data_IF_988933851170
#
_entry.id   IF_988933851170
#
_cell.length_a   1.000
_cell.length_b   1.000
_cell.length_c   1.000
_cell.angle_alpha   90.00
_cell.angle_beta   90.00
_cell.angle_gamma   90.00
#
_symmetry.space_group_name_H-M   'P 1'
#
loop_
_entity.id
_entity.type
_entity.pdbx_description
1 polymer ?
#
# COMPACT_ATOMS: atom_id res chain seq x y z
N UNK A 1 -10.60 4.34 -17.15
CA UNK A 1 -10.29 3.63 -16.31
C UNK A 1 -10.93 2.64 -16.05
N UNK A 2 -11.56 1.87 -15.84
CA UNK A 2 -12.33 0.30 -15.85
C UNK A 2 -11.91 -0.73 -16.83
N UNK A 3 -12.25 0.01 -17.86
CA UNK A 3 -11.96 -0.50 -19.30
C UNK A 3 -10.14 -0.69 -19.30
N UNK A 4 -9.49 0.55 -19.18
CA UNK A 4 -7.94 0.45 -19.54
C UNK A 4 -7.51 -0.44 -18.22
N UNK A 5 -8.17 -0.64 -17.61
CA UNK A 5 -7.80 -1.46 -16.17
C UNK A 5 -8.31 -3.04 -16.98
N UNK A 6 -8.90 -3.36 -17.35
CA UNK A 6 -9.10 -4.54 -17.91
C UNK A 6 -10.08 -5.23 -17.39
N UNK A 7 -11.00 -4.49 -16.03
CA UNK A 7 -12.08 -4.73 -15.46
C UNK A 7 -13.18 -4.53 -15.90
N UNK A 8 -14.08 -6.01 -16.56
CA UNK A 8 -14.83 -5.78 -17.06
C UNK A 8 -16.07 -5.49 -16.32
N UNK A 9 -16.75 -4.07 -16.01
CA UNK A 9 -17.99 -4.12 -14.78
C UNK A 9 -19.13 -4.80 -15.61
N UNK A 10 -19.52 -4.41 -16.80
CA UNK A 10 -20.36 -6.11 -17.38
C UNK A 10 -21.89 -5.26 -17.48
N UNK A 11 -21.76 -4.05 -17.57
CA UNK A 11 -22.74 -3.23 -17.89
C UNK A 11 -24.03 -3.18 -16.27
N UNK A 12 -23.01 -3.28 -15.59
CA UNK A 12 -24.19 -3.75 -14.32
C UNK A 12 -24.46 -2.34 -13.60
N UNK A 13 -25.08 -1.71 -14.11
CA UNK A 13 -25.26 -0.16 -13.38
C UNK A 13 -25.23 -0.19 -11.75
N UNK A 14 -25.52 -1.47 -10.73
CA UNK A 14 -25.45 -1.02 -9.62
C UNK A 14 -24.18 -1.67 -9.20
N UNK A 15 -23.66 -2.11 -9.69
CA UNK A 15 -22.01 -2.21 -9.29
C UNK A 15 -21.05 -1.12 -9.84
N UNK A 16 -21.38 -0.39 -10.67
CA UNK A 16 -21.15 1.07 -11.01
C UNK A 16 -21.76 1.97 -10.24
N UNK A 17 -22.51 1.99 -9.73
CA UNK A 17 -23.13 2.84 -8.96
C UNK A 17 -22.30 2.77 -7.63
N UNK A 18 -21.70 2.21 -6.84
CA UNK A 18 -21.39 1.54 -6.06
C UNK A 18 -19.96 1.50 -6.22
N UNK A 19 -19.42 1.82 -6.98
CA UNK A 19 -18.31 1.89 -7.15
C UNK A 19 -17.67 3.35 -6.99
N UNK A 20 -18.56 4.10 -7.79
CA UNK A 20 -18.48 5.37 -7.97
C UNK A 20 -19.33 6.30 -6.88
N UNK A 21 -19.68 5.61 -5.86
CA UNK A 21 -20.10 6.06 -5.01
C UNK A 21 -18.99 5.95 -3.27
N UNK A 22 -18.18 4.93 -3.89
CA UNK A 22 -17.01 4.26 -3.18
C UNK A 22 -16.16 5.45 -3.09
N UNK A 23 -15.68 5.38 -4.46
CA UNK A 23 -14.93 6.59 -4.86
C UNK A 23 -15.02 8.19 -4.32
N UNK A 24 -16.28 8.22 -4.13
CA UNK A 24 -16.19 9.82 -3.89
C UNK A 24 -16.41 9.79 -2.40
N UNK A 25 -16.74 8.84 -1.91
CA UNK A 25 -16.26 8.18 -0.11
C UNK A 25 -15.06 8.80 -0.05
N UNK A 26 -14.11 8.01 -0.65
CA UNK A 26 -12.32 7.86 -0.29
C UNK A 26 -11.60 9.37 -0.66
N UNK A 27 -11.99 9.66 -1.64
CA UNK A 27 -11.85 11.27 -2.44
C UNK A 27 -12.25 12.47 -1.27
N UNK A 28 -13.31 12.34 -0.80
CA UNK A 28 -13.92 12.82 0.51
C UNK A 28 -12.49 12.77 1.04
N UNK A 29 -12.25 11.68 1.68
CA UNK A 29 -10.95 11.43 3.23
C UNK A 29 -10.14 11.70 2.50
N UNK A 30 -9.97 12.38 1.28
CA UNK A 30 -8.60 12.49 0.64
C UNK A 30 -7.33 11.57 -0.17
N UNK A 31 -8.10 10.92 -0.55
CA UNK A 31 -7.84 9.80 -1.80
C UNK A 31 -7.53 10.31 -2.46
N UNK A 32 -6.73 9.92 -3.62
CA UNK A 32 -6.79 10.50 -5.00
C UNK A 32 -6.57 8.69 -5.70
N UNK A 33 -7.26 9.03 -6.76
CA UNK A 33 -7.32 7.52 -7.76
C UNK A 33 -7.04 7.91 -9.24
N UNK A 34 -6.97 9.18 -9.56
CA UNK A 34 -6.24 9.71 -11.10
C UNK A 34 -5.32 9.67 -11.15
N UNK A 35 -4.11 9.17 -9.83
CA UNK A 35 -2.47 9.22 -9.71
C UNK A 35 -2.35 7.72 -8.85
N UNK A 36 -3.26 6.87 -8.70
CA UNK A 36 -2.85 5.74 -8.04
C UNK A 36 -3.92 4.71 -8.27
N UNK A 37 -3.79 4.50 -9.63
CA UNK A 37 -4.33 3.57 -10.63
C UNK A 37 -4.26 2.04 -10.45
N UNK A 38 -3.38 1.56 -9.64
CA UNK A 38 -3.18 0.10 -8.55
C UNK A 38 -4.06 0.00 -7.72
N UNK A 39 -4.03 1.31 -6.64
CA UNK A 39 -5.28 1.04 -5.79
C UNK A 39 -6.50 1.63 -5.88
N UNK A 40 -6.83 2.25 -7.44
CA UNK A 40 -8.06 2.31 -7.80
C UNK A 40 -8.28 0.53 -8.23
N UNK A 41 -7.74 0.09 -8.95
CA UNK A 41 -7.64 -1.53 -9.56
C UNK A 41 -7.68 -2.45 -8.26
N UNK A 42 -7.36 -2.51 -7.17
CA UNK A 42 -7.83 -3.16 -6.15
C UNK A 42 -9.22 -2.88 -5.80
N UNK A 43 -9.27 -1.62 -5.49
CA UNK A 43 -11.08 -1.26 -5.25
C UNK A 43 -11.60 -1.87 -6.04
N UNK A 44 -11.58 -2.00 -7.80
CA UNK A 44 -12.57 -2.68 -8.35
C UNK A 44 -12.42 -4.10 -8.07
N UNK A 45 -11.37 -4.49 -7.68
CA UNK A 45 -11.94 -6.08 -7.83
C UNK A 45 -12.13 -6.45 -6.33
N UNK A 46 -12.23 -5.96 -5.38
CA UNK A 46 -12.65 -5.93 -4.30
C UNK A 46 -14.19 -5.73 -4.29
N UNK A 47 -15.07 -4.39 -4.97
CA UNK A 47 -16.02 -4.25 -5.44
C UNK A 47 -16.90 -5.03 -6.24
N UNK A 48 -15.88 -5.69 -7.20
CA UNK A 48 -16.51 -6.87 -8.04
C UNK A 48 -16.87 -8.36 -7.28
N UNK A 49 -15.67 -8.77 -6.44
CA UNK A 49 -15.52 -9.24 -5.58
C UNK A 49 -15.92 -9.74 -4.07
N UNK A 50 -16.45 -8.83 -3.74
CA UNK A 50 -17.28 -8.47 -2.60
C UNK A 50 -15.90 -8.68 -1.66
N UNK A 51 -15.15 -9.08 -1.84
CA UNK A 51 -14.05 -8.48 -0.70
C UNK A 51 -12.76 -8.62 -1.40
N UNK A 52 -11.70 -7.99 -0.47
CA UNK A 52 -10.40 -7.54 -1.22
C UNK A 52 -9.57 -8.72 -1.28
N UNK A 53 -8.81 -8.71 -2.75
CA UNK A 53 -7.87 -9.80 -2.95
C UNK A 53 -6.55 -9.53 -1.81
N UNK A 54 -6.46 -10.68 -1.24
CA UNK A 54 -5.49 -11.07 0.09
C UNK A 54 -4.35 -12.26 0.11
N UNK A 55 -3.57 -11.93 0.10
CA UNK A 55 -2.41 -12.83 0.17
C UNK A 55 -1.45 -12.80 1.45
N UNK A 56 -1.54 -11.50 2.36
CA UNK A 56 -0.92 -11.46 3.60
C UNK A 56 -1.81 -10.10 4.37
N UNK A 57 -1.91 -10.31 5.63
CA UNK A 57 -2.35 -9.32 6.55
C UNK A 57 -1.50 -8.81 7.61
N UNK A 58 -1.25 -7.23 7.48
CA UNK A 58 -0.34 -6.65 8.32
C UNK A 58 -1.22 -6.63 9.84
N UNK A 59 -0.50 -7.75 11.08
CA UNK A 59 -1.70 -7.45 11.77
C UNK A 59 -1.31 -6.29 12.83
N UNK A 60 0.48 -5.96 13.06
CA UNK A 60 0.71 -5.45 13.84
C UNK A 60 2.49 -4.50 13.22
N UNK A 61 2.73 -3.53 13.52
CA UNK A 61 3.51 -3.00 12.96
C UNK A 61 4.34 -2.29 14.17
N UNK A 62 5.18 -1.68 14.46
CA UNK A 62 6.22 -0.71 14.77
C UNK A 62 7.29 -0.46 13.90
N UNK A 63 7.84 1.00 14.25
CA UNK A 63 8.74 1.49 13.72
C UNK A 63 9.58 2.25 15.31
N UNK A 64 10.79 2.38 15.24
CA UNK A 64 11.48 3.35 15.86
C UNK A 64 12.40 3.96 15.19
N UNK A 65 12.88 5.16 15.35
CA UNK A 65 13.74 6.17 14.61
C UNK A 65 14.80 6.38 15.83
N UNK A 66 15.91 6.19 15.42
CA UNK A 66 16.92 6.93 16.68
C UNK A 66 18.04 7.67 16.15
N UNK A 67 18.53 8.54 16.69
CA UNK A 67 19.29 9.51 16.46
C UNK A 67 20.85 9.75 17.80
N UNK A 68 21.85 8.80 17.40
CA UNK A 68 22.68 8.70 18.30
C UNK A 68 23.76 10.16 18.72
N UNK A 69 24.40 10.13 19.54
CA UNK A 69 25.37 11.67 20.21
C UNK A 69 26.36 11.86 18.50
N UNK A 70 26.64 10.69 17.58
CA UNK A 70 26.90 11.26 16.25
C UNK A 70 26.20 11.91 15.48
N UNK A 71 25.45 12.42 15.90
CA UNK A 71 23.58 12.86 14.45
C UNK A 71 23.34 11.68 13.57
N UNK A 72 24.20 10.62 13.76
CA UNK A 72 23.45 9.40 12.69
C UNK A 72 22.04 8.69 13.21
N UNK A 73 21.26 9.07 12.18
CA UNK A 73 19.85 8.41 11.90
C UNK A 73 19.78 7.19 11.56
N UNK A 74 19.15 6.66 12.60
CA UNK A 74 18.53 4.97 12.13
C UNK A 74 17.37 4.71 12.27
N UNK A 75 16.62 4.00 11.80
CA UNK A 75 15.67 3.09 11.58
C UNK A 75 15.26 1.84 11.53
N UNK A 76 14.48 1.08 12.40
CA UNK A 76 14.06 0.06 12.55
C UNK A 76 12.94 -0.24 12.14
N UNK A 77 12.22 -1.71 11.85
CA UNK A 77 10.87 -1.60 11.60
C UNK A 77 10.53 -3.54 12.40
N UNK A 78 9.40 -3.60 13.29
CA UNK A 78 8.97 -4.86 13.53
C UNK A 78 7.97 -5.05 12.77
N UNK A 79 7.45 -6.14 12.42
CA UNK A 79 5.97 -6.01 11.84
C UNK A 79 5.21 -7.62 12.57
N UNK A 80 4.23 -8.24 12.54
CA UNK A 80 3.60 -9.37 12.60
C UNK A 80 2.51 -9.26 11.37
N UNK A 81 2.99 -10.70 10.61
CA UNK A 81 2.12 -10.53 9.16
C UNK A 81 1.78 -11.81 9.55
N UNK A 82 0.60 -11.93 8.76
CA UNK A 82 -0.32 -13.63 8.62
C UNK A 82 -0.20 -13.67 6.83
N UNK A 83 0.15 -14.65 6.10
CA UNK A 83 0.36 -15.51 4.96
C UNK A 83 0.65 -16.67 4.97
N UNK A 84 -0.28 -17.15 4.44
CA UNK A 84 -0.83 -18.69 3.90
C UNK A 84 -0.85 -19.50 5.55
N UNK A 85 -1.84 -18.89 6.12
CA UNK A 85 -1.97 -19.41 7.30
C UNK A 85 -1.16 -19.30 8.03
N UNK A 86 -0.23 -18.93 8.18
CA UNK A 86 1.30 -19.01 9.46
C UNK A 86 1.36 -17.46 9.61
N UNK A 87 1.64 -17.58 11.15
CA UNK A 87 2.20 -15.67 11.58
C UNK A 87 3.20 -15.76 11.47
N UNK A 88 3.99 -14.89 10.89
CA UNK A 88 5.29 -14.31 10.78
C UNK A 88 5.96 -13.39 11.99
N UNK A 89 6.70 -12.96 12.41
CA UNK A 89 7.24 -11.72 13.06
C UNK A 89 8.42 -11.71 12.04
N UNK A 90 8.71 -10.52 11.58
CA UNK A 90 9.64 -10.04 10.82
C UNK A 90 10.06 -8.34 11.32
N UNK A 91 11.47 -7.98 10.75
CA UNK A 91 12.02 -6.60 10.89
C UNK A 91 12.55 -6.37 10.05
N UNK A 92 13.15 -5.14 9.54
CA UNK A 92 13.57 -4.83 8.73
C UNK A 92 14.55 -3.11 9.35
N UNK A 93 15.35 -3.26 8.57
CA UNK A 93 16.04 -1.52 8.80
C UNK A 93 16.20 -0.91 7.58
N UNK A 94 16.22 0.41 7.58
CA UNK A 94 16.71 1.32 6.47
C UNK A 94 17.02 2.90 6.88
N UNK A 95 17.14 4.14 6.07
CA UNK A 95 17.68 5.11 5.83
C UNK A 95 16.20 5.94 7.24
N UNK A 96 14.81 5.61 6.67
CA UNK A 96 13.71 6.12 7.42
C UNK A 96 12.36 4.64 7.96
N UNK A 97 11.88 5.71 8.61
CA UNK A 97 10.57 4.15 9.38
C UNK A 97 9.82 3.87 8.02
N UNK A 98 9.87 5.05 7.03
CA UNK A 98 9.22 3.54 5.82
C UNK A 98 9.93 3.00 5.26
N UNK A 99 10.89 3.34 5.17
CA UNK A 99 11.74 2.38 4.29
C UNK A 99 12.23 0.76 5.36
N UNK A 100 12.23 1.29 6.70
CA UNK A 100 12.50 -0.26 7.45
C UNK A 100 10.96 -0.87 7.26
N UNK A 101 9.83 -0.20 7.04
CA UNK A 101 8.74 -0.90 7.00
C UNK A 101 8.32 -2.12 5.95
N UNK A 102 9.20 -0.96 4.68
CA UNK A 102 9.39 -1.86 3.52
C UNK A 102 9.95 -2.94 3.37
N UNK A 103 11.10 -2.35 3.99
CA UNK A 103 12.13 -4.15 4.68
C UNK A 103 11.83 -5.10 5.50
N UNK A 104 10.98 -4.67 6.34
CA UNK A 104 10.28 -5.52 7.62
C UNK A 104 9.15 -6.68 6.61
N UNK A 105 8.54 -6.05 5.66
CA UNK A 105 7.31 -6.68 5.20
C UNK A 105 7.69 -7.42 4.08
N UNK A 106 8.76 -7.17 3.24
CA UNK A 106 9.42 -8.07 2.18
C UNK A 106 10.20 -9.07 2.70
N UNK A 107 11.22 -9.28 3.83
CA UNK A 107 11.78 -9.89 4.55
C UNK A 107 10.65 -11.19 4.90
N UNK A 108 9.59 -10.60 6.13
CA UNK A 108 8.97 -11.90 6.17
C UNK A 108 8.04 -12.10 5.17
N UNK A 109 7.87 -11.71 3.60
CA UNK A 109 6.69 -12.32 2.86
C UNK A 109 7.80 -12.90 1.92
N UNK A 110 8.89 -12.91 1.81
CA UNK A 110 10.08 -13.46 1.25
C UNK A 110 10.01 -15.06 0.82
N UNK A 111 9.62 -15.56 1.84
CA UNK A 111 9.57 -16.78 1.88
C UNK A 111 8.54 -17.74 0.78
N UNK A 112 7.63 -16.85 1.29
CA UNK A 112 5.94 -17.42 0.29
C UNK A 112 5.81 -16.89 -0.94
N UNK A 113 6.62 -15.30 -0.96
CA UNK A 113 6.63 -14.82 -2.26
C UNK A 113 7.83 -14.21 -2.92
N UNK A 114 8.72 -15.17 -2.98
CA UNK A 114 10.57 -14.81 -3.34
C UNK A 114 10.35 -13.80 -4.50
N UNK A 115 9.36 -13.73 -5.22
CA UNK A 115 8.94 -12.18 -7.02
C UNK A 115 8.95 -10.93 -5.90
N UNK A 116 8.94 -11.11 -4.62
CA UNK A 116 8.79 -9.64 -4.26
C UNK A 116 10.47 -9.08 -3.86
N UNK A 117 11.32 -9.77 -4.62
CA UNK A 117 13.19 -9.53 -4.39
C UNK A 117 13.07 -8.37 -5.65
N UNK A 118 12.36 -8.49 -6.54
CA UNK A 118 12.25 -8.11 -8.21
C UNK A 118 11.28 -6.38 -7.85
N UNK A 119 10.60 -6.40 -7.04
CA UNK A 119 9.62 -5.38 -6.63
C UNK A 119 10.53 -4.06 -6.38
N UNK A 120 10.58 -2.71 -6.88
CA UNK A 120 11.46 -2.02 -6.17
C UNK A 120 10.80 -0.83 -5.76
N UNK A 121 10.52 0.25 -4.88
CA UNK A 121 9.80 1.52 -4.71
C UNK A 121 10.71 2.76 -5.27
N UNK A 122 10.01 3.53 -6.44
CA UNK A 122 10.69 4.17 -7.56
C UNK A 122 10.79 5.55 -7.42
N UNK A 123 9.35 6.12 -6.57
CA UNK A 123 9.05 7.45 -6.51
C UNK A 123 7.96 7.45 -5.20
N UNK A 124 8.12 8.33 -4.36
CA UNK A 124 7.48 8.82 -3.12
C UNK A 124 6.93 9.63 -3.10
N UNK A 125 5.95 10.04 -2.99
CA UNK A 125 5.39 11.70 -2.65
C UNK A 125 3.96 11.75 -1.91
N UNK A 126 4.42 13.19 -1.14
CA UNK A 126 3.79 12.86 0.21
C UNK A 126 3.40 14.86 -0.02
N UNK A 127 2.13 14.49 0.17
CA UNK A 127 0.73 16.00 -0.12
C UNK A 127 0.09 16.20 1.82
N UNK A 128 0.48 17.03 2.19
CA UNK A 128 -0.54 17.25 3.55
C UNK A 128 -1.79 18.23 3.21
N UNK A 129 -3.56 17.50 3.31
CA UNK A 129 -4.18 17.95 2.86
C UNK A 129 -4.88 19.44 3.43
N UNK A 130 -5.21 20.21 2.79
CA UNK A 130 -5.63 21.71 4.09
C UNK A 130 -6.86 20.97 4.59
N UNK A 131 -7.01 21.81 6.03
CA UNK A 131 -8.15 21.35 6.38
C UNK A 131 -8.13 21.09 8.28
N UNK A 132 -7.29 20.71 8.49
CA UNK A 132 -6.89 20.67 9.72
C UNK A 132 -5.01 20.89 10.18
N UNK A 133 -4.92 22.18 11.48
CA UNK A 133 -4.51 23.09 11.44
C UNK A 133 -2.90 21.83 12.48
N UNK A 134 -1.50 22.19 11.59
CA UNK A 134 -0.53 21.65 12.32
C UNK A 134 -0.20 20.34 12.25
N UNK A 135 0.24 19.63 13.26
CA UNK A 135 0.58 18.20 12.65
C UNK A 135 -0.19 17.08 12.57
N UNK A 136 -1.56 17.20 13.16
CA UNK A 136 -2.84 16.90 12.69
C UNK A 136 -3.04 16.50 11.61
N UNK A 137 -2.72 17.19 10.29
CA UNK A 137 -3.08 17.16 9.37
C UNK A 137 -3.39 16.34 8.90
N UNK A 138 -4.18 15.67 7.97
CA UNK A 138 -4.22 14.44 6.91
C UNK A 138 -3.35 14.43 5.89
N UNK A 139 -2.65 13.13 5.59
CA UNK A 139 -1.78 13.08 4.91
C UNK A 139 -1.90 12.07 4.19
N UNK A 140 -1.36 12.22 2.52
CA UNK A 140 -1.69 11.57 1.31
C UNK A 140 -0.78 11.24 1.08
N UNK A 141 -0.14 9.85 1.24
CA UNK A 141 1.14 9.26 0.53
C UNK A 141 0.83 8.71 -1.03
N UNK A 142 1.81 9.24 -1.93
CA UNK A 142 1.58 7.86 -3.22
C UNK A 142 2.81 7.24 -3.19
N UNK A 143 2.95 6.44 -3.42
CA UNK A 143 3.93 5.27 -3.67
C UNK A 143 3.99 4.82 -4.78
N UNK A 144 5.08 5.09 -5.64
CA UNK A 144 5.27 4.22 -6.96
C UNK A 144 6.49 2.63 -7.43
N UNK A 145 5.93 1.84 -7.55
CA UNK A 145 6.75 0.69 -7.56
C UNK A 145 6.96 0.13 -9.25
N UNK A 146 8.39 -0.27 -8.95
CA UNK A 146 8.13 -1.07 -10.09
C UNK A 146 8.38 -2.56 -10.24
N UNK A 147 8.23 -3.30 -11.13
CA UNK A 147 8.40 -4.88 -11.46
C UNK A 147 9.54 -4.72 -12.43
N UNK A 148 10.48 -3.94 -12.86
CA UNK A 148 11.19 -3.78 -13.75
C UNK A 148 10.59 -4.38 -15.54
N UNK A 149 9.10 -4.63 -15.19
CA UNK A 149 8.86 -4.77 -16.94
C UNK A 149 7.76 -3.56 -16.37
N UNK A 150 6.97 -2.95 -15.62
CA UNK A 150 6.74 -1.68 -15.35
C UNK A 150 6.21 -1.31 -14.21
N UNK A 151 5.63 -0.25 -13.91
CA UNK A 151 5.32 0.70 -12.91
C UNK A 151 3.68 0.94 -12.28
N UNK A 152 3.76 1.09 -11.48
CA UNK A 152 1.87 1.06 -10.63
C UNK A 152 2.30 2.30 -9.74
N UNK A 153 1.60 2.99 -9.01
CA UNK A 153 0.91 3.77 -7.69
C UNK A 153 -0.47 3.59 -7.51
N UNK A 154 -0.16 3.46 -5.89
CA UNK A 154 -0.71 2.98 -5.03
C UNK A 154 -0.70 4.90 -4.07
N UNK A 155 -2.03 4.53 -3.18
CA UNK A 155 -2.34 5.78 -2.21
C UNK A 155 -2.56 5.30 -0.74
N UNK A 156 -2.46 6.07 0.26
CA UNK A 156 -2.46 5.69 1.35
C UNK A 156 -3.29 7.39 2.24
N UNK A 157 -3.93 6.98 3.05
CA UNK A 157 -4.39 8.35 3.43
C UNK A 157 -4.42 8.13 5.05
N UNK A 158 -3.75 8.98 5.71
CA UNK A 158 -3.82 9.40 7.05
C UNK A 158 -3.76 10.53 7.92
N UNK A 159 -3.57 10.80 8.90
CA UNK A 159 -3.05 11.42 9.81
C UNK A 159 -2.46 11.60 10.04
N UNK A 160 -0.97 10.58 10.99
CA UNK A 160 0.30 9.79 10.76
C UNK A 160 0.55 9.29 9.58
N UNK A 161 2.10 9.98 9.02
CA UNK A 161 2.54 9.77 7.68
C UNK A 161 3.02 8.54 7.60
N UNK A 162 3.41 7.86 8.12
CA UNK A 162 3.72 6.37 8.46
C UNK A 162 2.93 5.50 8.36
N UNK A 163 1.60 5.77 9.15
CA UNK A 163 0.27 5.05 8.47
C UNK A 163 0.21 5.12 7.31
N UNK A 164 0.01 6.03 6.81
CA UNK A 164 -0.68 6.48 5.32
C UNK A 164 0.43 5.67 4.23
N UNK A 165 1.84 5.80 4.28
CA UNK A 165 2.74 5.19 3.70
C UNK A 165 2.93 3.63 3.87
N UNK A 166 2.52 2.87 5.50
CA UNK A 166 2.35 1.28 5.50
C UNK A 166 1.21 1.41 4.38
N UNK A 167 -0.11 1.96 4.22
CA UNK A 167 -1.23 1.48 3.98
C UNK A 167 -0.80 1.49 1.83
N UNK A 168 -0.11 2.84 1.86
CA UNK A 168 0.27 2.51 0.24
C UNK A 168 1.31 1.02 -0.08
N UNK A 169 2.29 1.38 1.23
CA UNK A 169 3.02 -0.09 0.76
C UNK A 169 2.79 -1.49 0.57
N UNK A 170 0.97 -1.69 2.28
CA UNK A 170 0.25 -2.53 1.64
C UNK A 170 0.11 -2.85 -0.08
N UNK A 171 -1.00 -1.75 -0.24
CA UNK A 171 -1.45 -1.83 -1.70
C UNK A 171 -0.49 -2.30 -2.99
N UNK A 172 0.54 -1.44 -2.52
CA UNK A 172 2.01 -2.02 -3.52
C UNK A 172 2.12 -3.36 -3.40
N UNK A 173 2.39 -4.09 -2.65
CA UNK A 173 2.84 -4.98 -2.45
C UNK A 173 2.14 -6.51 -2.87
N UNK A 174 0.46 -5.89 -2.77
CA UNK A 174 -0.85 -7.16 -2.98
C UNK A 174 -0.62 -6.44 -4.64
N UNK A 175 -1.08 -5.65 -4.68
CA UNK A 175 -0.82 -5.15 -6.64
C UNK A 175 0.50 -6.04 -7.61
N UNK A 176 1.60 -5.98 -6.93
CA UNK A 176 2.51 -6.35 -7.25
C UNK A 176 2.34 -8.26 -7.32
N UNK A 177 2.04 -8.56 -6.35
CA UNK A 177 1.68 -10.13 -6.20
C UNK A 177 0.66 -10.81 -7.60
N UNK A 178 -0.84 -9.87 -7.78
CA UNK A 178 -1.58 -9.69 -8.80
C UNK A 178 -0.99 -9.73 -10.01
N UNK A 179 0.36 -9.13 -10.30
CA UNK A 179 0.84 -8.35 -11.61
C UNK A 179 2.11 -9.76 -11.57
N UNK A 180 2.54 -10.36 -10.74
CA UNK A 180 3.25 -11.96 -10.64
C UNK A 180 2.29 -12.94 -10.95
N UNK A 181 0.93 -12.50 -11.08
CA UNK A 181 0.25 -14.04 -11.38
C UNK A 181 -0.34 -14.98 -10.20
N UNK A 182 -0.31 -14.40 -8.96
CA UNK A 182 -0.75 -14.64 -7.36
C UNK A 182 -2.09 -15.12 -7.48
N UNK A 183 -2.40 -16.05 -7.01
CA UNK A 183 -3.69 -15.82 -6.80
C UNK A 183 -4.04 -15.97 -5.43
N UNK A 184 -5.08 -14.89 -5.03
CA UNK A 184 -5.43 -14.33 -3.75
C UNK A 184 -5.73 -15.79 -2.75
N UNK A 185 -6.30 -16.02 -1.47
CA UNK A 185 -6.89 -16.58 -1.02
C UNK A 185 -7.98 -16.79 -0.57
#
# INVERSE_FOLDING_TARGET
>A
KSQELGIDLGGNKELISRVVDKVKELEGKGFTFEAADASFDLLLRTEVAGKRPTFFTIEDWQTTVHQDESGKVTSKATLKLKANGEEISSSGTGNGPVNAIDTALRSGLEKFYPELSKLELTDYKVRILEGRLGTGAVTRVLVETSDGAGEWSTVGVHENIIAASAMALNDAVTYGLLRQGRKPE
#
